data_IF_148667267652
#
_entry.id   IF_148667267652
#
_cell.length_a   1.000
_cell.length_b   1.000
_cell.length_c   1.000
_cell.angle_alpha   90.00
_cell.angle_beta   90.00
_cell.angle_gamma   90.00
#
_symmetry.space_group_name_H-M   'P 1'
#
loop_
_entity.id
_entity.type
_entity.pdbx_description
1 polymer ?
#
# COMPACT_ATOMS: atom_id res chain seq x y z
N UNK A 1 -2.84 16.81 -10.50
CA UNK A 1 -3.16 17.14 -9.79
C UNK A 1 -3.04 15.98 -8.25
N UNK A 2 -2.14 16.38 -7.23
CA UNK A 2 -1.89 14.90 -6.05
C UNK A 2 -3.57 14.84 -5.25
N UNK A 3 -3.39 13.57 -5.20
CA UNK A 3 -4.98 13.03 -4.64
C UNK A 3 -4.36 13.66 -3.25
N UNK A 4 -6.26 13.42 -2.61
CA UNK A 4 -6.08 13.62 -1.09
C UNK A 4 -5.34 12.46 -0.42
N UNK A 5 -5.35 11.16 -0.84
CA UNK A 5 -5.07 9.99 -0.39
C UNK A 5 -3.56 9.76 0.07
N UNK A 6 -2.75 10.22 -1.26
CA UNK A 6 -1.49 10.30 -1.45
C UNK A 6 -0.54 11.43 -0.79
N UNK A 7 -1.50 12.55 -0.48
CA UNK A 7 -0.93 13.45 0.35
C UNK A 7 -0.86 12.95 1.95
N UNK A 8 -2.14 12.71 2.14
CA UNK A 8 -2.22 12.31 3.83
C UNK A 8 -1.24 11.47 4.37
N UNK A 9 -0.98 10.12 2.84
CA UNK A 9 0.12 9.17 3.04
C UNK A 9 1.25 9.91 3.69
N UNK A 10 1.70 10.49 2.36
CA UNK A 10 2.98 11.29 2.65
C UNK A 10 3.29 11.85 3.87
N UNK A 11 2.05 12.58 4.18
CA UNK A 11 2.58 13.16 5.49
C UNK A 11 2.18 12.39 6.58
N UNK A 12 1.75 11.02 6.75
CA UNK A 12 1.78 9.83 7.71
C UNK A 12 3.44 9.45 7.78
N UNK A 13 3.89 9.32 6.70
CA UNK A 13 5.25 8.94 6.53
C UNK A 13 6.19 10.38 6.97
N UNK A 14 6.37 11.53 7.30
CA UNK A 14 7.35 12.18 7.57
C UNK A 14 6.90 12.39 9.35
N UNK A 15 5.74 11.74 9.79
CA UNK A 15 5.55 11.68 11.39
C UNK A 15 6.13 10.08 11.99
N UNK A 16 6.23 8.92 11.51
CA UNK A 16 6.40 7.89 11.71
C UNK A 16 7.32 6.84 10.69
N UNK A 17 8.35 7.28 10.46
CA UNK A 17 9.47 6.59 9.56
C UNK A 17 9.55 5.52 9.88
N UNK A 18 9.04 4.66 10.93
CA UNK A 18 8.84 3.31 11.08
C UNK A 18 8.03 2.30 9.85
N UNK A 19 7.13 3.26 9.17
CA UNK A 19 6.28 3.03 8.29
C UNK A 19 7.02 2.80 6.65
N UNK A 20 8.54 3.36 6.37
CA UNK A 20 8.82 2.92 5.33
C UNK A 20 9.90 1.64 5.37
N UNK A 21 10.67 1.35 7.05
CA UNK A 21 11.46 0.17 7.15
C UNK A 21 11.33 -0.82 6.32
N UNK A 22 12.61 -1.22 5.96
CA UNK A 22 12.43 -2.36 5.09
C UNK A 22 12.16 -3.74 6.11
N UNK A 23 11.80 -4.62 5.09
CA UNK A 23 11.32 -5.97 5.70
C UNK A 23 9.89 -5.67 6.60
N UNK A 24 9.62 -4.84 6.80
CA UNK A 24 8.11 -4.61 7.79
C UNK A 24 6.83 -4.09 6.66
N UNK A 25 7.01 -4.07 5.46
CA UNK A 25 5.40 -3.95 4.52
C UNK A 25 4.43 -4.55 4.77
N UNK A 26 4.46 -5.62 5.67
CA UNK A 26 2.77 -6.13 6.24
C UNK A 26 2.32 -5.36 7.32
N UNK A 27 3.41 -4.66 8.66
CA UNK A 27 2.94 -3.97 9.37
C UNK A 27 2.62 -2.39 8.54
N UNK A 28 3.48 -1.99 8.20
CA UNK A 28 3.60 -0.72 7.57
C UNK A 28 2.14 -0.32 6.29
N UNK A 29 1.32 -1.41 5.58
CA UNK A 29 0.35 -1.70 4.83
C UNK A 29 -0.66 -1.50 5.87
N UNK A 30 -0.93 -2.18 7.06
CA UNK A 30 -1.74 -2.74 8.05
C UNK A 30 -2.31 -0.97 8.94
N UNK A 31 -1.41 -0.55 9.27
CA UNK A 31 -0.91 1.15 9.69
C UNK A 31 -1.65 2.06 8.74
N UNK A 32 -1.18 2.24 7.51
CA UNK A 32 -1.31 3.08 6.56
C UNK A 32 -3.36 3.05 6.28
N UNK A 33 -3.60 1.89 6.20
CA UNK A 33 -4.87 1.01 5.84
C UNK A 33 -5.57 1.85 7.47
N UNK A 34 -5.44 1.05 8.14
CA UNK A 34 -6.58 1.86 9.64
C UNK A 34 -5.99 3.31 10.16
N UNK A 35 -5.52 4.04 9.92
CA UNK A 35 -5.12 5.09 9.62
C UNK A 35 -5.77 6.14 8.57
N UNK A 36 -6.18 5.66 7.50
CA UNK A 36 -6.79 6.15 6.26
C UNK A 36 -8.41 5.45 6.65
N UNK A 37 -8.65 4.14 6.58
CA UNK A 37 -9.89 3.87 6.94
C UNK A 37 -10.57 4.94 8.51
N UNK A 38 -9.88 5.39 9.59
CA UNK A 38 -10.04 6.32 10.25
C UNK A 38 -10.62 7.65 10.49
N UNK A 39 -9.72 8.29 8.92
CA UNK A 39 -9.95 9.49 8.83
C UNK A 39 -11.11 9.99 7.73
N UNK A 40 -10.67 8.69 6.75
CA UNK A 40 -12.09 8.61 5.52
C UNK A 40 -12.29 7.08 5.53
N UNK A 41 -13.67 7.35 6.06
CA UNK A 41 -14.49 6.09 6.45
C UNK A 41 -15.35 5.64 5.10
N UNK A 42 -15.10 6.48 4.05
CA UNK A 42 -16.10 6.22 2.63
C UNK A 42 -14.96 5.75 1.99
N UNK A 43 -13.96 5.88 2.36
CA UNK A 43 -12.71 5.26 1.41
C UNK A 43 -12.80 4.10 1.26
N UNK A 44 -12.79 3.30 -0.03
CA UNK A 44 -12.37 1.73 0.49
C UNK A 44 -10.73 1.10 -0.04
N UNK A 45 -10.61 0.41 1.13
CA UNK A 45 -8.61 -0.44 1.30
C UNK A 45 -8.96 -1.79 1.04
N UNK A 46 -7.97 -2.00 -0.23
CA UNK A 46 -7.76 -3.35 -0.30
C UNK A 46 -6.33 -3.84 -0.37
N UNK A 47 -6.11 -4.77 0.42
CA UNK A 47 -4.02 -5.11 0.71
C UNK A 47 -4.04 -6.24 -0.76
N UNK A 48 -2.95 -5.91 -1.26
CA UNK A 48 -2.33 -6.41 -2.39
C UNK A 48 -1.31 -7.34 -1.77
N UNK A 49 -0.74 -8.37 -2.14
CA UNK A 49 0.35 -9.39 -1.88
C UNK A 49 0.97 -10.06 -2.71
N UNK A 50 2.21 -10.55 -2.83
CA UNK A 50 3.06 -11.13 -4.09
C UNK A 50 4.28 -12.00 -3.20
N UNK A 51 4.35 -13.31 -3.59
CA UNK A 51 3.47 -14.05 -4.17
C UNK A 51 2.32 -14.29 -3.03
N UNK A 52 1.72 -14.93 -3.40
CA UNK A 52 0.17 -15.67 -2.95
C UNK A 52 0.24 -15.88 -1.21
N UNK A 53 0.16 -15.62 -0.51
CA UNK A 53 0.06 -15.35 0.90
C UNK A 53 0.59 -16.94 1.91
N UNK A 54 -0.26 -17.88 0.80
CA UNK A 54 0.69 -19.58 0.84
C UNK A 54 1.86 -19.41 1.13
N UNK A 55 2.73 -19.13 -0.06
CA UNK A 55 4.16 -19.19 -0.14
C UNK A 55 5.52 -18.61 0.87
N UNK A 56 5.10 -18.92 2.01
CA UNK A 56 6.37 -18.52 2.88
C UNK A 56 6.96 -17.04 3.28
N UNK A 57 8.37 -17.37 3.22
CA UNK A 57 9.38 -16.39 3.51
C UNK A 57 9.75 -15.56 1.68
N UNK A 58 9.47 -14.02 1.73
CA UNK A 58 9.50 -13.40 0.57
C UNK A 58 8.29 -12.87 -0.08
N UNK A 59 7.44 -12.72 0.82
CA UNK A 59 6.25 -11.87 0.59
C UNK A 59 5.90 -10.36 0.91
N UNK A 60 6.08 -9.87 -0.25
CA UNK A 60 5.62 -7.97 -0.39
C UNK A 60 4.01 -7.52 -0.07
N UNK A 61 3.84 -6.74 0.54
CA UNK A 61 2.55 -5.91 0.55
C UNK A 61 2.06 -4.60 -0.14
N UNK A 62 1.45 -4.45 -0.49
CA UNK A 62 0.97 -3.16 -0.76
C UNK A 62 -0.37 -2.88 -0.47
N UNK A 63 -0.89 -1.40 -0.61
CA UNK A 63 -2.23 -0.84 -0.82
C UNK A 63 -2.80 -0.15 -1.50
N UNK A 64 -4.02 -0.76 -2.41
CA UNK A 64 -5.11 -0.20 -3.15
C UNK A 64 -6.24 0.34 -2.02
N UNK A 65 -5.72 1.85 -2.70
CA UNK A 65 -7.39 2.73 -2.60
C UNK A 65 -8.01 2.93 -3.22
N UNK A 66 -9.10 2.94 -2.99
CA UNK A 66 -10.23 3.88 -3.73
C UNK A 66 -10.61 4.99 -3.32
N UNK A 67 -11.30 5.92 -3.78
CA UNK A 67 -11.42 6.94 -3.41
C UNK A 67 -12.68 7.72 -4.18
N UNK A 68 -14.04 7.00 -4.44
CA UNK A 68 -14.93 7.85 -5.49
C UNK A 68 -14.31 7.33 -6.79
N UNK A 69 -13.93 7.57 -7.29
CA UNK A 69 -13.37 7.22 -9.02
C UNK A 69 -12.15 7.04 -8.94
N UNK A 70 -11.18 7.85 -8.20
CA UNK A 70 -9.89 8.13 -7.86
C UNK A 70 -9.31 6.79 -7.01
N UNK A 71 -8.06 6.06 -7.73
CA UNK A 71 -7.51 4.56 -7.28
C UNK A 71 -5.95 5.18 -7.41
N UNK A 72 -5.76 4.77 -5.86
CA UNK A 72 -4.34 5.05 -5.37
C UNK A 72 -3.60 3.80 -5.32
N UNK A 73 -2.23 3.55 -5.64
CA UNK A 73 -1.31 2.36 -5.19
C UNK A 73 -0.25 2.89 -4.31
N UNK A 74 -0.23 2.27 -3.08
CA UNK A 74 0.56 2.42 -2.05
C UNK A 74 1.69 1.37 -1.22
N UNK A 75 2.86 1.39 -2.12
CA UNK A 75 4.04 0.64 -1.78
C UNK A 75 5.12 1.60 -0.80
N UNK A 76 5.24 1.77 0.17
CA UNK A 76 5.79 2.28 1.32
C UNK A 76 7.50 1.77 1.80
N UNK A 77 7.14 0.34 1.39
CA UNK A 77 8.73 -0.05 1.82
C UNK A 77 9.22 -0.77 0.50
N UNK A 78 10.01 -0.49 0.26
CA UNK A 78 11.45 -0.99 -0.70
C UNK A 78 11.49 -2.79 -0.88
N UNK A 79 11.22 -3.04 -1.46
CA UNK A 79 11.40 -4.92 -1.62
C UNK A 79 11.99 -5.55 -3.33
N UNK A 80 12.70 -6.42 -3.55
CA UNK A 80 13.18 -6.89 -4.61
C UNK A 80 12.07 -7.45 -5.77
N UNK A 81 11.86 -6.39 -6.53
CA UNK A 81 11.07 -5.94 -7.67
C UNK A 81 9.96 -4.71 -7.20
N UNK A 82 9.75 -4.29 -6.21
CA UNK A 82 9.01 -3.18 -5.80
C UNK A 82 9.06 -2.24 -5.41
N UNK A 83 9.51 -1.41 -5.84
CA UNK A 83 9.95 0.11 -5.64
C UNK A 83 9.02 0.94 -4.65
N UNK A 84 9.63 1.66 -4.00
CA UNK A 84 8.37 2.48 -3.38
C UNK A 84 8.06 3.45 -4.12
N UNK A 85 6.43 3.32 -4.05
CA UNK A 85 5.47 3.94 -4.92
C UNK A 85 4.15 4.80 -4.28
N UNK A 86 3.57 5.93 -4.60
CA UNK A 86 2.75 6.18 -4.03
C UNK A 86 1.95 7.11 -5.45
N UNK A 87 0.90 6.59 -6.19
CA UNK A 87 0.44 7.27 -6.97
C UNK A 87 -0.94 6.24 -7.98
N UNK A 88 -0.79 6.52 -9.20
CA UNK A 88 -1.76 5.74 -9.85
C UNK A 88 -1.61 4.89 -10.13
N UNK A 89 -1.95 3.42 -9.77
CA UNK A 89 -1.92 1.83 -10.63
C UNK A 89 -1.45 1.83 -11.82
N UNK A 90 -2.16 2.95 -12.91
CA UNK A 90 -1.64 2.62 -14.50
C UNK A 90 -0.45 3.27 -14.52
N UNK A 91 0.11 3.98 -13.63
CA UNK A 91 1.70 4.65 -13.92
C UNK A 91 2.49 3.87 -12.70
N UNK A 92 2.18 2.82 -12.22
CA UNK A 92 3.00 2.04 -11.60
C UNK A 92 3.81 1.11 -12.27
N UNK A 93 4.92 0.98 -11.49
CA UNK A 93 5.83 -0.27 -12.29
C UNK A 93 5.19 -1.74 -12.52
N UNK A 94 5.36 -2.21 -14.04
CA UNK A 94 4.58 -3.23 -13.90
C UNK A 94 4.89 -4.74 -12.78
N UNK A 95 6.07 -4.53 -12.31
CA UNK A 95 5.98 -5.70 -11.06
C UNK A 95 4.65 -5.43 -10.45
N UNK A 96 3.80 -4.13 -9.83
CA UNK A 96 2.42 -4.17 -9.02
C UNK A 96 1.65 -5.00 -9.82
N UNK A 97 1.59 -5.28 -11.35
CA UNK A 97 0.39 -5.98 -11.92
C UNK A 97 0.67 -7.48 -11.35
N UNK A 98 1.40 -7.90 -10.62
CA UNK A 98 1.38 -9.34 -10.29
C UNK A 98 1.02 -9.70 -9.02
N UNK A 99 0.68 -8.72 -8.13
CA UNK A 99 0.38 -8.26 -6.54
C UNK A 99 -1.48 -8.81 -7.01
N UNK A 100 -1.72 -9.59 -5.70
CA UNK A 100 -3.03 -9.84 -5.51
C UNK A 100 -4.13 -9.53 -4.67
N UNK A 101 -5.42 -9.25 -4.69
CA UNK A 101 -6.22 -8.50 -3.38
C UNK A 101 -6.45 -9.76 -3.00
N UNK A 102 -5.80 -9.68 -1.48
CA UNK A 102 -5.93 -10.60 0.02
C UNK A 102 -7.27 -9.98 0.86
N UNK A 103 -8.15 -10.25 1.09
CA UNK A 103 -8.98 -10.12 2.77
C UNK A 103 -8.51 -10.46 3.96
N UNK A 104 -7.59 -11.26 3.85
CA UNK A 104 -6.48 -11.99 5.38
C UNK A 104 -5.27 -11.10 5.07
N UNK A 105 -5.03 -10.16 5.92
CA UNK A 105 -3.50 -10.27 6.54
C UNK A 105 -3.36 -10.70 7.77
N UNK A 106 -3.16 -12.05 7.48
CA UNK A 106 -2.95 -13.32 8.19
C UNK A 106 -2.03 -12.81 8.98
#
# INVERSE_FOLDING_TARGET
MERRIEIFVRDLLKDDDNLNCPGNCRRSVTKIKEAINEKYPDVRTEVLVHPDAKSGYGVHYALQVEDGNDESLINVVKAPGFPVYIGEPEKAPPTFGVMKKTVKVV
#
